data_IF_167056042761
#
_entry.id   IF_167056042761
#
_cell.length_a   1.000
_cell.length_b   1.000
_cell.length_c   1.000
_cell.angle_alpha   90.00
_cell.angle_beta   90.00
_cell.angle_gamma   90.00
#
_symmetry.space_group_name_H-M   'P 1'
#
loop_
_entity.id
_entity.type
_entity.pdbx_description
1 polymer ?
#
# COMPACT_ATOMS: atom_id res chain seq x y z
N UNK A 1 8.13 6.55 -5.84
CA UNK A 1 7.12 6.06 -4.79
C UNK A 1 5.45 6.54 -5.28
N UNK A 2 5.27 5.57 -4.74
CA UNK A 2 3.62 5.38 -5.05
C UNK A 2 2.80 5.68 -3.72
N UNK A 3 2.39 6.33 -3.67
CA UNK A 3 1.06 6.36 -3.02
C UNK A 3 0.21 6.17 -2.74
N UNK A 4 -0.67 5.11 -1.81
CA UNK A 4 -1.91 4.33 -1.96
C UNK A 4 -2.99 4.90 -0.58
N UNK A 5 -3.85 4.78 -0.81
CA UNK A 5 -5.43 4.99 0.01
C UNK A 5 -5.65 3.16 0.00
N UNK A 6 -5.23 2.87 1.13
CA UNK A 6 -5.39 1.47 1.80
C UNK A 6 -6.62 1.50 2.38
N UNK A 7 -7.74 1.41 2.51
CA UNK A 7 -9.18 1.81 3.22
C UNK A 7 -9.23 2.91 3.47
N UNK A 8 -8.93 4.01 3.52
CA UNK A 8 -8.48 4.93 4.00
C UNK A 8 -7.78 5.30 4.80
N UNK A 9 -6.43 4.47 4.76
CA UNK A 9 -5.19 4.72 5.53
C UNK A 9 -4.16 5.13 4.19
N UNK A 10 -3.56 6.56 4.90
CA UNK A 10 -2.25 6.59 3.78
C UNK A 10 -1.22 5.90 3.98
N UNK A 11 -0.71 5.03 3.10
CA UNK A 11 0.21 4.21 3.04
C UNK A 11 0.93 5.00 1.57
N UNK A 12 2.37 4.36 1.73
CA UNK A 12 3.62 4.23 0.57
C UNK A 12 4.50 3.34 0.55
N UNK A 13 4.51 2.80 -1.11
CA UNK A 13 5.16 1.70 -1.69
C UNK A 13 6.29 2.00 -2.05
N UNK A 14 7.36 1.42 -2.11
CA UNK A 14 8.52 1.93 -2.55
C UNK A 14 9.41 0.74 -2.70
N UNK A 15 9.80 0.94 -4.02
CA UNK A 15 10.95 0.15 -4.30
C UNK A 15 12.02 0.10 -3.90
N UNK A 16 12.89 -0.79 -2.82
CA UNK A 16 14.03 -0.64 -2.68
C UNK A 16 15.19 -2.16 -2.29
N UNK A 17 15.63 -1.69 -4.41
CA UNK A 17 16.21 -2.91 -4.48
C UNK A 17 15.62 -3.57 -5.35
N UNK A 18 15.27 -4.79 -5.30
CA UNK A 18 14.52 -6.26 -6.04
C UNK A 18 12.80 -5.94 -5.23
N UNK A 19 13.00 -5.29 -3.79
CA UNK A 19 11.81 -5.99 -3.29
C UNK A 19 10.89 -4.50 -3.24
N UNK A 20 9.80 -4.84 -3.14
CA UNK A 20 8.95 -3.45 -2.66
C UNK A 20 8.91 -4.31 -1.34
N UNK A 21 8.46 -2.35 -0.48
CA UNK A 21 8.22 -2.46 0.43
C UNK A 21 7.02 -1.60 0.90
N UNK A 22 6.07 -1.55 1.76
CA UNK A 22 4.64 -0.86 2.48
C UNK A 22 5.40 0.06 3.67
N UNK A 23 4.87 1.03 3.54
CA UNK A 23 4.83 1.94 4.84
C UNK A 23 3.55 2.86 5.09
N UNK A 24 3.55 3.17 6.47
CA UNK A 24 2.62 4.25 6.69
C UNK A 24 3.17 5.49 6.55
N UNK A 25 2.18 5.97 6.26
CA UNK A 25 2.73 7.44 6.51
C UNK A 25 1.62 8.87 7.11
N UNK A 26 2.64 9.28 8.12
CA UNK A 26 1.94 10.40 9.23
C UNK A 26 1.70 11.35 8.62
N UNK A 27 0.62 12.46 8.76
CA UNK A 27 0.37 13.28 8.91
C UNK A 27 1.90 14.37 8.35
N UNK A 28 2.95 14.14 9.31
CA UNK A 28 4.09 15.07 9.82
C UNK A 28 5.22 14.66 8.59
N UNK A 29 4.99 13.55 7.61
CA UNK A 29 5.68 12.98 6.55
C UNK A 29 6.77 11.86 7.10
N UNK A 30 6.58 11.39 8.32
CA UNK A 30 7.31 10.39 8.85
C UNK A 30 6.48 9.12 8.31
N UNK A 31 7.46 8.51 8.18
CA UNK A 31 7.49 6.97 7.23
C UNK A 31 7.34 5.72 7.85
N UNK A 32 6.87 4.86 8.61
CA UNK A 32 7.08 3.28 9.33
C UNK A 32 7.04 1.95 8.33
N UNK A 33 8.09 0.96 8.43
CA UNK A 33 7.79 -0.05 7.56
C UNK A 33 6.49 -0.97 8.41
N UNK A 34 6.09 -1.17 7.08
CA UNK A 34 5.12 -2.41 7.45
C UNK A 34 5.57 -3.74 7.51
N UNK A 35 6.09 -4.40 8.15
CA UNK A 35 6.96 -5.95 7.69
C UNK A 35 6.41 -6.89 7.98
N UNK A 36 4.79 -6.77 7.97
CA UNK A 36 3.76 -7.65 7.70
C UNK A 36 3.66 -8.28 6.52
N UNK A 37 3.65 -7.63 6.16
CA UNK A 37 3.64 -7.13 4.11
C UNK A 37 4.91 -7.70 2.99
N UNK A 38 4.96 -8.95 2.97
CA UNK A 38 5.82 -9.16 1.54
C UNK A 38 5.01 -9.45 0.27
N UNK A 39 5.38 -8.84 -0.48
CA UNK A 39 5.66 -8.44 -2.11
C UNK A 39 6.24 -9.28 -3.06
N UNK A 40 5.85 -9.98 -3.82
CA UNK A 40 6.49 -10.76 -4.81
C UNK A 40 7.10 -10.04 -5.28
N UNK A 41 9.04 -10.45 -5.79
CA UNK A 41 9.71 -9.68 -5.81
C UNK A 41 9.46 -9.36 -7.59
N UNK A 42 8.80 -9.70 -8.34
CA UNK A 42 8.62 -9.24 -10.03
C UNK A 42 7.06 -8.95 -10.02
N UNK A 43 6.10 -8.28 -8.53
CA UNK A 43 5.57 -7.70 -9.44
C UNK A 43 5.30 -6.90 -10.06
N UNK A 44 4.36 -5.93 -10.68
CA UNK A 44 4.41 -4.98 -11.42
C UNK A 44 3.88 -3.74 -10.64
N UNK A 45 3.99 -2.34 -10.77
CA UNK A 45 3.74 -1.79 -10.26
C UNK A 45 1.81 -1.51 -9.89
N UNK A 46 1.51 -1.79 -11.79
CA UNK A 46 -0.11 -2.07 -11.79
C UNK A 46 -0.62 -3.19 -10.64
N UNK A 47 -0.30 -3.89 -10.84
CA UNK A 47 -0.72 -4.98 -9.52
C UNK A 47 -0.99 -4.56 -7.82
N UNK A 48 -0.19 -4.04 -7.88
CA UNK A 48 0.05 -3.25 -6.90
C UNK A 48 -1.03 -3.02 -5.33
N UNK A 49 -2.03 -1.99 -6.29
CA UNK A 49 -2.99 -1.80 -5.59
C UNK A 49 -4.28 -3.27 -5.48
N UNK A 50 -4.39 -3.69 -6.64
CA UNK A 50 -5.25 -4.84 -6.41
C UNK A 50 -5.04 -6.38 -5.27
N UNK A 51 -3.51 -6.10 -5.09
CA UNK A 51 -2.59 -7.46 -4.06
C UNK A 51 -2.80 -6.73 -2.67
N UNK A 52 -2.70 -5.30 -2.17
CA UNK A 52 -3.28 -4.86 -1.16
C UNK A 52 -4.43 -5.07 -1.55
N UNK A 53 -5.58 -5.23 -2.12
CA UNK A 53 -6.95 -5.06 -1.71
C UNK A 53 -7.27 -6.35 -1.24
N UNK A 54 -6.89 -7.80 -2.17
CA UNK A 54 -7.11 -8.81 -1.79
C UNK A 54 -6.46 -8.68 -0.33
N UNK A 55 -5.36 -8.27 -0.19
CA UNK A 55 -4.26 -8.67 1.40
C UNK A 55 -5.10 -8.23 2.69
N UNK A 56 -5.58 -7.27 2.51
CA UNK A 56 -6.51 -6.45 3.23
C UNK A 56 -8.32 -6.03 3.46
N UNK A 57 -9.00 -6.88 2.61
CA UNK A 57 -10.06 -6.77 2.09
C UNK A 57 -11.28 -6.69 3.36
N UNK A 58 -10.40 -7.26 4.45
CA UNK A 58 -11.81 -6.93 5.63
C UNK A 58 -11.59 -5.41 5.89
N UNK A 59 -10.83 -4.81 5.68
CA UNK A 59 -11.07 -3.17 5.90
C UNK A 59 -11.37 -2.14 5.16
N UNK A 60 -12.14 -3.06 4.29
CA UNK A 60 -13.03 -2.50 3.02
C UNK A 60 -14.62 -2.04 3.90
N UNK A 61 -15.04 -0.73 3.36
CA UNK A 61 -15.86 -0.03 3.91
C UNK A 61 -17.13 0.72 2.71
N UNK A 62 -18.55 1.16 3.65
CA UNK A 62 -19.26 1.73 2.34
C UNK A 62 -18.51 3.21 1.93
N UNK A 63 -17.14 4.17 2.55
CA UNK A 63 -16.70 5.22 2.23
C UNK A 63 -15.59 4.73 1.68
N UNK A 64 -14.93 3.66 1.72
CA UNK A 64 -13.55 3.04 1.42
C UNK A 64 -13.46 2.08 0.82
N UNK A 65 -14.26 1.37 -0.13
CA UNK A 65 -14.36 -0.12 -0.46
C UNK A 65 -13.70 -0.88 -1.54
N UNK A 66 -12.27 0.00 -1.97
CA UNK A 66 -11.15 -0.57 -2.34
C UNK A 66 -9.93 0.24 -2.20
N UNK A 67 -8.86 -0.67 -2.36
CA UNK A 67 -6.98 0.63 -2.41
C UNK A 67 -7.31 1.25 -3.64
N UNK A 68 -6.81 2.50 -3.52
CA UNK A 68 -6.78 3.22 -4.86
C UNK A 68 -5.52 3.89 -4.46
N UNK A 69 -5.14 4.16 -5.33
CA UNK A 69 -3.81 5.76 -5.69
C UNK A 69 -4.62 6.97 -5.47
N UNK A 70 -3.40 7.87 -4.75
CA UNK A 70 -3.50 8.71 -4.16
C UNK A 70 -2.04 9.87 -5.14
N UNK A 71 -3.10 10.77 -4.94
CA UNK A 71 -1.74 12.14 -6.26
C UNK A 71 -1.05 12.86 -4.35
#
# INVERSE_FOLDING_TARGET
MIKIDLFGKPMVVMRQGEEWQLFRESEGGLRSRVHEVVFPPEMAESELCSYLDDLFHEYASERHPRVTLRE
#
